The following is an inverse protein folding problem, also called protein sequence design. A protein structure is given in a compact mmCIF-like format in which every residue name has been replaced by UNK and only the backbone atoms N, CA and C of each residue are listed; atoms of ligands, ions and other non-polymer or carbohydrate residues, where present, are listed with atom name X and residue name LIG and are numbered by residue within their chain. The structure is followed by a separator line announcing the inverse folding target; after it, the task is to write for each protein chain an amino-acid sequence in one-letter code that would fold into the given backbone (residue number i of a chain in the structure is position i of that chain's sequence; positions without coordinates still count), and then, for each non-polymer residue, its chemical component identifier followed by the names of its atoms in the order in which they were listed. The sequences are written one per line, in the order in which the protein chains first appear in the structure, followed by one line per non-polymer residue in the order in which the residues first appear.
data_IF_051088432665
#
_entry.id   IF_051088432665
#
_cell.length_a   1.000
_cell.length_b   1.000
_cell.length_c   1.000
_cell.angle_alpha   90.00
_cell.angle_beta   90.00
_cell.angle_gamma   90.00
#
_symmetry.space_group_name_H-M   'P 1'
#
loop_
_entity.id
_entity.type
_entity.pdbx_description
1 polymer ?
#
# COMPACT_ATOMS: atom_id res chain seq x y z
N UNK A 1 -6.70 -7.19 -18.45
CA UNK A 1 -7.45 -8.32 -17.52
C UNK A 1 -7.96 -8.22 -16.44
N UNK A 2 -8.32 -8.99 -16.21
CA UNK A 2 -9.21 -9.08 -14.99
C UNK A 2 -8.12 -8.60 -13.61
N UNK A 3 -7.23 -9.76 -13.78
CA UNK A 3 -5.89 -9.42 -12.82
C UNK A 3 -5.29 -7.89 -12.82
N UNK A 4 -5.05 -6.83 -14.28
CA UNK A 4 -4.65 -5.95 -13.58
C UNK A 4 -6.04 -4.94 -13.02
N UNK A 5 -7.32 -5.52 -13.15
CA UNK A 5 -8.35 -4.88 -12.22
C UNK A 5 -7.94 -5.46 -10.63
N UNK A 6 -7.99 -6.37 -10.20
CA UNK A 6 -7.90 -7.03 -9.11
C UNK A 6 -6.16 -6.16 -8.52
N UNK A 7 -5.70 -6.33 -8.76
CA UNK A 7 -4.37 -5.57 -8.73
C UNK A 7 -4.65 -3.80 -8.24
N UNK A 8 -5.08 -3.56 -9.58
CA UNK A 8 -5.83 -1.81 -9.13
C UNK A 8 -6.62 -1.72 -7.56
N UNK A 9 -7.55 -2.70 -7.56
CA UNK A 9 -8.11 -2.62 -6.44
C UNK A 9 -7.64 -2.80 -4.74
N UNK A 10 -6.64 -3.81 -4.75
CA UNK A 10 -5.67 -4.19 -3.66
C UNK A 10 -4.95 -2.39 -3.45
N UNK A 11 -4.40 -1.56 -4.64
CA UNK A 11 -3.92 -0.42 -4.27
C UNK A 11 -5.28 0.24 -3.71
N UNK A 12 -6.12 0.22 -4.42
CA UNK A 12 -7.33 1.22 -3.66
C UNK A 12 -7.39 0.44 -2.18
N UNK A 13 -7.63 -0.69 -1.80
CA UNK A 13 -7.56 -1.21 -0.60
C UNK A 13 -6.51 -0.93 0.52
N UNK A 14 -5.18 -0.98 -0.21
CA UNK A 14 -3.86 -0.49 0.84
C UNK A 14 -4.01 1.26 1.04
N UNK A 15 -4.92 2.15 0.26
CA UNK A 15 -4.54 3.23 0.40
C UNK A 15 -5.55 3.49 1.95
N UNK A 16 -6.75 2.86 2.10
CA UNK A 16 -7.34 2.47 3.05
C UNK A 16 -6.93 2.19 4.39
N UNK A 17 -6.08 0.98 4.01
CA UNK A 17 -5.18 0.36 4.82
C UNK A 17 -4.44 1.33 5.46
N UNK A 18 -3.26 2.21 5.00
CA UNK A 18 -2.69 3.54 4.88
C UNK A 18 -3.62 4.33 5.99
N UNK A 19 -4.52 4.79 5.57
CA UNK A 19 -5.96 5.82 6.10
C UNK A 19 -5.91 4.90 7.66
N UNK A 20 -6.28 3.94 7.56
CA UNK A 20 -6.55 3.14 8.96
C UNK A 20 -5.69 3.09 10.20
N UNK A 21 -4.39 2.82 9.42
CA UNK A 21 -3.08 3.08 10.17
C UNK A 21 -2.82 4.26 10.94
N UNK A 22 -3.06 5.69 10.47
CA UNK A 22 -3.01 6.84 10.72
C UNK A 22 -3.86 6.67 11.32
N UNK A 23 -5.13 6.93 11.91
CA UNK A 23 -5.96 7.01 12.61
C UNK A 23 -5.63 5.79 14.23
N UNK A 24 -5.37 4.68 13.68
CA UNK A 24 -4.74 3.60 14.69
C UNK A 24 -3.58 4.12 15.45
N UNK A 25 -2.36 5.27 14.64
CA UNK A 25 -1.24 6.00 15.28
C UNK A 25 -1.59 6.90 16.18
N UNK A 26 -2.98 7.77 15.86
CA UNK A 26 -3.84 8.89 16.57
C UNK A 26 -4.51 8.04 17.92
N UNK A 27 -4.75 7.14 17.79
CA UNK A 27 -5.88 6.82 18.73
C UNK A 27 -4.34 6.30 19.95
N UNK A 28 -3.41 5.05 19.44
CA UNK A 28 -2.14 4.90 20.41
C UNK A 28 -1.77 5.99 21.47
N UNK A 29 -1.91 7.15 20.88
CA UNK A 29 -1.29 8.23 21.57
C UNK A 29 -2.23 8.97 22.50
N UNK A 30 -3.12 8.19 22.59
CA UNK A 30 -3.95 9.28 23.61
C UNK A 30 -5.12 10.19 22.84
N UNK A 31 -5.08 10.23 21.68
CA UNK A 31 -5.41 11.31 20.99
C UNK A 31 -6.78 10.58 20.29
N UNK A 32 -8.40 11.51 20.30
CA UNK A 32 -9.31 11.03 19.85
C UNK A 32 -9.11 10.67 18.12
N UNK A 33 -8.94 9.85 17.65
CA UNK A 33 -9.16 9.34 16.59
C UNK A 33 -10.55 9.72 15.21
N UNK A 34 -10.54 10.06 13.77
CA UNK A 34 -11.50 10.46 13.56
C UNK A 34 -12.55 9.03 13.39
N UNK A 35 -13.34 8.26 14.09
CA UNK A 35 -14.44 7.75 14.17
C UNK A 35 -15.34 7.58 12.65
N UNK A 36 -15.40 8.65 11.85
CA UNK A 36 -16.07 8.13 10.60
C UNK A 36 -15.29 8.11 9.92
N UNK A 37 -14.26 8.24 9.81
CA UNK A 37 -12.96 7.98 8.60
C UNK A 37 -12.76 6.13 9.20
N UNK A 38 -13.00 6.37 9.98
CA UNK A 38 -13.04 4.57 10.81
C UNK A 38 -13.91 3.70 10.66
N UNK A 39 -14.93 4.59 10.77
CA UNK A 39 -16.50 3.83 10.37
C UNK A 39 -16.83 3.62 8.85
N UNK A 40 -15.85 4.48 8.22
CA UNK A 40 -16.71 4.50 6.58
C UNK A 40 -15.47 3.59 6.13
N UNK A 41 -14.27 3.41 6.46
CA UNK A 41 -13.32 2.18 6.33
C UNK A 41 -13.96 0.84 6.24
N UNK A 42 -14.29 0.46 7.70
CA UNK A 42 -15.18 -0.81 7.77
C UNK A 42 -16.61 -1.20 6.91
N UNK A 43 -17.28 -0.04 6.70
CA UNK A 43 -18.37 -0.41 5.85
C UNK A 43 -18.03 -0.58 4.19
N UNK A 44 -16.99 0.17 3.86
CA UNK A 44 -16.42 -0.32 2.79
C UNK A 44 -15.67 -1.78 2.38
N UNK A 45 -15.00 -2.40 3.49
CA UNK A 45 -14.81 -3.71 3.69
C UNK A 45 -15.70 -4.65 4.01
N UNK A 46 -16.75 -4.14 4.43
CA UNK A 46 -18.13 -5.16 4.77
C UNK A 46 -18.61 -5.04 3.48
N UNK A 47 -18.47 -4.70 2.35
CA UNK A 47 -19.42 -4.59 1.14
C UNK A 47 -18.45 -4.86 0.07
N UNK A 48 -17.20 -4.28 0.03
CA UNK A 48 -16.53 -4.16 -1.36
C UNK A 48 -16.37 -5.58 -1.79
N UNK A 49 -15.28 -5.83 -0.96
CA UNK A 49 -14.28 -7.18 -1.12
C UNK A 49 -15.48 -8.23 -1.21
N UNK A 50 -16.24 -8.12 -0.10
CA UNK A 50 -17.11 -9.35 -0.19
C UNK A 50 -17.91 -9.68 -1.53
N UNK A 51 -18.84 -8.57 -1.89
CA UNK A 51 -19.63 -8.61 -2.87
C UNK A 51 -19.37 -8.41 -4.33
N UNK A 52 -18.04 -7.69 -4.30
CA UNK A 52 -17.58 -7.43 -5.56
C UNK A 52 -16.19 -8.11 -6.01
N UNK A 53 -15.40 -7.81 -5.14
CA UNK A 53 -13.78 -8.28 -5.37
C UNK A 53 -13.96 -10.02 -5.28
N UNK A 54 -14.10 -10.35 -4.03
CA UNK A 54 -13.31 -11.92 -4.04
C UNK A 54 -14.63 -13.16 -4.70
N UNK A 55 -15.89 -12.61 -5.12
CA UNK A 55 -16.52 -13.24 -6.08
C UNK A 55 -15.40 -13.43 -7.63
N UNK A 56 -14.71 -12.66 -7.75
CA UNK A 56 -13.54 -12.76 -9.19
C UNK A 56 -12.90 -13.64 -8.70
N UNK A 57 -12.18 -13.40 -7.28
CA UNK A 57 -11.35 -14.44 -6.78
C UNK A 57 -11.16 -15.63 -6.82
N UNK A 58 -12.61 -15.98 -6.56
CA UNK A 58 -13.43 -17.32 -6.39
C UNK A 58 -13.25 -17.71 -7.78
N UNK A 59 -13.44 -17.34 -8.34
CA UNK A 59 -13.77 -17.77 -9.97
C UNK A 59 -13.28 -18.06 -10.10
N UNK A 60 -11.68 -17.60 -10.74
CA UNK A 60 -10.25 -17.34 -11.30
C UNK A 60 -9.55 -18.67 -10.14
N UNK A 61 -10.22 -19.15 -8.59
CA UNK A 61 -9.65 -20.37 -8.39
C UNK A 61 -10.38 -21.33 -8.48
N UNK A 62 -11.35 -21.33 -8.67
CA UNK A 62 -12.23 -22.69 -9.25
C UNK A 62 -11.31 -22.96 -10.37
N UNK A 63 -11.61 -22.16 -11.70
CA UNK A 63 -11.06 -22.47 -12.87
C UNK A 63 -9.19 -23.09 -13.27
N UNK A 64 -8.72 -22.94 -11.90
CA UNK A 64 -7.43 -23.02 -11.74
C UNK A 64 -7.54 -24.39 -11.06
N UNK A 65 -8.24 -24.77 -10.11
CA UNK A 65 -8.41 -25.94 -9.23
C UNK A 65 -8.90 -26.88 -10.50
N UNK A 66 -9.58 -26.55 -11.41
CA UNK A 66 -9.70 -27.38 -12.69
C UNK A 66 -8.85 -27.72 -13.83
N UNK A 67 -7.61 -26.34 -13.97
CA UNK A 67 -7.06 -26.74 -15.15
C UNK A 67 -5.68 -27.07 -14.41
N UNK A 68 -5.14 -26.66 -13.17
CA UNK A 68 -3.58 -27.31 -12.45
C UNK A 68 -4.16 -27.45 -11.00
N UNK A 69 -4.95 -29.01 -10.83
CA UNK A 69 -4.90 -29.17 -9.29
C UNK A 69 -3.83 -29.19 -8.63
N UNK A 70 -2.96 -29.30 -8.89
CA UNK A 70 -1.05 -29.35 -8.50
C UNK A 70 -1.20 -28.17 -7.76
N UNK A 71 -1.12 -26.84 -8.44
CA UNK A 71 -1.00 -25.69 -8.30
C UNK A 71 -1.99 -25.01 -7.48
N UNK A 72 -2.97 -25.20 -7.69
CA UNK A 72 -4.30 -24.84 -6.67
C UNK A 72 -4.00 -25.33 -5.52
N UNK A 73 -3.13 -26.79 -5.52
CA UNK A 73 -3.09 -27.23 -4.04
C UNK A 73 -1.80 -26.40 -3.25
N UNK A 74 -1.03 -26.17 -4.37
CA UNK A 74 0.39 -25.03 -3.38
C UNK A 74 -0.30 -23.98 -3.24
N UNK A 75 -0.95 -23.12 -3.59
CA UNK A 75 -1.32 -21.78 -3.83
C UNK A 75 -2.25 -21.62 -2.39
N UNK A 76 -3.48 -22.61 -2.26
CA UNK A 76 -3.88 -23.24 -0.93
C UNK A 76 -5.37 -23.22 -0.99
N UNK A 77 -5.96 -22.45 0.52
CA UNK A 77 -7.41 -22.73 0.89
C UNK A 77 -7.59 -20.60 0.62
N UNK A 78 -7.97 -20.48 -0.36
CA UNK A 78 -8.26 -18.80 -0.49
C UNK A 78 -9.62 -18.90 -0.01
N UNK A 79 -11.02 -19.52 -0.16
CA UNK A 79 -11.72 -19.29 0.47
C UNK A 79 -11.74 -19.44 1.97
N UNK A 80 -10.60 -19.95 2.76
CA UNK A 80 -10.72 -20.03 4.30
C UNK A 80 -10.10 -18.37 4.53
N UNK A 81 -8.84 -18.11 3.58
CA UNK A 81 -8.84 -16.74 4.00
C UNK A 81 -9.79 -15.65 3.80
N UNK A 82 -10.23 -15.55 2.68
CA UNK A 82 -11.28 -14.50 3.02
C UNK A 82 -12.64 -14.93 4.07
N UNK A 83 -12.67 -16.30 4.56
CA UNK A 83 -13.54 -16.25 5.89
C UNK A 83 -13.01 -15.76 6.98
N UNK A 84 -11.15 -15.80 6.88
CA UNK A 84 -10.29 -14.96 8.22
C UNK A 84 -10.48 -13.59 8.38
N UNK A 85 -10.36 -13.09 6.69
CA UNK A 85 -10.85 -11.77 6.88
C UNK A 85 -12.31 -11.29 7.07
N UNK A 86 -13.16 -11.69 6.76
CA UNK A 86 -14.45 -11.35 7.18
C UNK A 86 -14.72 -11.34 8.66
N UNK A 87 -14.12 -12.59 9.38
CA UNK A 87 -14.04 -12.64 10.80
C UNK A 87 -12.92 -11.52 11.96
N UNK A 88 -11.89 -11.09 10.96
CA UNK A 88 -11.41 -9.89 11.68
C UNK A 88 -11.90 -8.80 11.94
N UNK A 89 -12.56 -8.57 10.58
CA UNK A 89 -13.36 -7.24 10.18
C UNK A 89 -14.44 -6.92 11.02
N UNK A 90 -15.06 -7.99 11.70
CA UNK A 90 -16.36 -8.32 12.24
C UNK A 90 -15.81 -8.00 14.43
N UNK A 91 -14.51 -8.80 14.69
CA UNK A 91 -13.70 -8.45 15.41
C UNK A 91 -13.52 -6.64 15.52
N UNK A 92 -12.92 -6.16 14.54
CA UNK A 92 -12.73 -4.82 13.88
C UNK A 92 -13.87 -3.93 14.57
N UNK A 93 -15.05 -3.78 13.90
CA UNK A 93 -16.51 -3.39 13.80
C UNK A 93 -16.74 -3.52 15.90
N UNK A 94 -16.55 -4.72 15.76
CA UNK A 94 -17.36 -4.78 17.13
C UNK A 94 -16.07 -4.10 18.32
N UNK A 95 -15.14 -3.85 18.44
CA UNK A 95 -14.15 -3.08 18.94
C UNK A 95 -14.21 -1.42 19.14
N UNK A 96 -14.80 -0.72 17.51
CA UNK A 96 -15.11 0.42 17.63
C UNK A 96 -16.43 0.85 18.28
N UNK A 97 -17.29 0.18 17.78
CA UNK A 97 -19.12 0.26 18.13
C UNK A 97 -18.54 -0.27 19.99
N UNK A 98 -18.52 -0.73 20.85
CA UNK A 98 -17.63 -0.78 22.16
C UNK A 98 -17.15 0.52 22.51
N UNK A 99 -16.17 1.18 21.89
CA UNK A 99 -15.65 2.08 22.12
C UNK A 99 -16.70 3.79 21.83
N UNK A 100 -17.58 3.69 20.55
CA UNK A 100 -18.33 4.62 20.75
C UNK A 100 -19.74 4.33 21.48
N UNK A 101 -20.23 3.17 22.01
CA UNK A 101 -20.80 3.31 23.05
C UNK A 101 -20.27 3.31 24.74
N UNK A 102 -18.96 4.13 24.58
CA UNK A 102 -19.05 3.96 25.82
C UNK A 102 -18.13 3.20 26.86
N UNK A 103 -18.55 1.89 26.14
CA UNK A 103 -17.70 0.51 26.98
C UNK A 103 -16.30 0.68 27.79
N UNK A 104 -15.84 0.03 28.57
CA UNK A 104 -14.76 0.40 29.38
C UNK A 104 -13.43 -0.75 28.51
N UNK A 105 -12.73 -0.57 27.75
CA UNK A 105 -12.19 -1.39 26.67
C UNK A 105 -10.58 -1.12 27.09
N UNK A 106 -9.68 -1.87 27.32
CA UNK A 106 -8.33 -1.86 27.42
C UNK A 106 -7.73 -1.25 26.12
N UNK A 107 -7.21 0.26 25.85
CA UNK A 107 -7.06 0.42 24.28
C UNK A 107 -5.88 -0.01 23.95
N UNK A 108 -4.97 -1.39 24.41
CA UNK A 108 -3.83 -1.76 23.73
C UNK A 108 -4.71 -3.06 22.97
N UNK A 109 -5.92 -3.49 23.87
CA UNK A 109 -6.75 -4.50 23.22
C UNK A 109 -7.20 -4.25 21.80
N UNK A 110 -7.60 -3.10 22.00
CA UNK A 110 -8.43 -2.40 20.32
C UNK A 110 -7.30 -1.95 19.45
N UNK A 111 -5.98 -1.81 19.97
CA UNK A 111 -5.25 -1.41 19.15
C UNK A 111 -4.84 -2.90 18.60
N UNK A 112 -4.60 -3.66 18.83
CA UNK A 112 -3.76 -5.23 18.29
C UNK A 112 -5.12 -5.58 17.54
N UNK A 113 -6.41 -5.56 17.68
CA UNK A 113 -7.33 -5.73 16.88
C UNK A 113 -7.21 -5.15 15.77
N UNK A 114 -7.16 -3.95 15.61
CA UNK A 114 -7.35 -3.15 13.90
C UNK A 114 -6.17 -3.33 13.69
N UNK A 115 -4.79 -3.40 14.64
CA UNK A 115 -3.29 -3.74 13.84
C UNK A 115 -3.27 -5.12 13.34
N UNK A 116 -4.13 -6.06 13.53
CA UNK A 116 -4.04 -7.69 13.30
C UNK A 116 -4.56 -7.61 12.11
N UNK A 117 -5.84 -6.44 12.06
CA UNK A 117 -6.35 -6.71 10.53
C UNK A 117 -6.00 -6.16 9.47
N UNK A 118 -5.33 -4.50 9.82
CA UNK A 118 -4.47 -4.10 8.79
C UNK A 118 -3.34 -5.32 8.13
N UNK A 119 -2.62 -5.77 9.02
CA UNK A 119 -1.74 -6.81 8.99
C UNK A 119 -1.69 -7.79 7.99
N UNK A 120 -2.75 -8.77 8.04
CA UNK A 120 -3.48 -9.73 7.87
C UNK A 120 -3.67 -9.51 6.37
N UNK A 121 -4.97 -8.12 6.26
CA UNK A 121 -5.41 -7.77 5.00
C UNK A 121 -4.29 -7.54 3.57
N UNK A 122 -3.21 -7.11 4.45
CA UNK A 122 -1.76 -7.05 3.44
C UNK A 122 -1.30 -7.92 2.82
N UNK A 123 -1.13 -8.95 4.29
CA UNK A 123 -0.77 -10.40 3.98
C UNK A 123 -1.53 -11.44 3.10
N UNK A 124 -3.13 -10.98 2.78
CA UNK A 124 -3.79 -11.96 1.75
C UNK A 124 -3.10 -11.22 1.11
N UNK A 125 -3.66 -9.46 0.52
CA UNK A 125 -3.54 -9.73 -0.90
C UNK A 125 -1.58 -9.57 -1.71
N UNK A 126 -0.84 -9.91 -0.44
CA UNK A 126 0.70 -10.04 -1.10
C UNK A 126 0.42 -11.30 -1.31
N UNK A 127 -0.12 -12.50 -0.68
CA UNK A 127 0.06 -13.21 -1.11
C UNK A 127 -0.90 -13.80 -2.37
N UNK A 128 -1.62 -12.90 -2.57
CA UNK A 128 -2.65 -13.17 -3.68
C UNK A 128 -1.60 -12.93 -4.98
N UNK A 129 -1.13 -11.88 -4.94
CA UNK A 129 -0.08 -11.12 -5.79
C UNK A 129 1.01 -12.33 -6.07
N UNK A 130 1.41 -12.94 -5.02
CA UNK A 130 3.17 -13.08 -5.16
C UNK A 130 2.61 -15.01 -5.92
N UNK A 131 1.85 -15.44 -5.03
CA UNK A 131 1.19 -17.06 -5.50
C UNK A 131 0.10 -16.92 -6.41
N UNK A 132 -1.21 -16.49 -5.72
CA UNK A 132 -2.16 -17.31 -6.46
C UNK A 132 -1.94 -16.62 -8.01
N UNK A 133 -2.20 -15.32 -8.27
CA UNK A 133 -2.22 -14.33 -9.72
C UNK A 133 -1.62 -14.78 -10.26
N UNK A 134 0.01 -14.65 -10.04
CA UNK A 134 0.49 -16.18 -11.14
C UNK A 134 0.54 -17.21 -11.64
N UNK A 135 0.16 -18.12 -10.25
CA UNK A 135 -0.45 -19.39 -11.04
C UNK A 135 -1.73 -19.97 -12.03
N UNK A 136 -2.58 -19.33 -11.38
CA UNK A 136 -3.46 -18.35 -12.35
C UNK A 136 -3.70 -18.42 -14.21
N UNK A 137 -2.50 -17.14 -14.02
CA UNK A 137 -1.56 -16.52 -15.45
C UNK A 137 -1.17 -17.49 -16.22
N UNK A 138 -0.73 -18.78 -15.44
CA UNK A 138 -0.03 -19.52 -16.15
C UNK A 138 -1.10 -21.11 -16.68
N UNK A 139 -1.79 -20.97 -15.63
CA UNK A 139 -2.48 -22.13 -16.30
C UNK A 139 -3.98 -22.05 -16.92
N UNK A 140 -4.61 -20.95 -16.87
CA UNK A 140 -5.70 -20.88 -16.97
C UNK A 140 -5.65 -20.22 -18.65
N UNK A 141 -6.64 -20.66 -19.71
CA UNK A 141 -6.61 -20.69 -21.33
C UNK A 141 -7.16 -19.36 -21.88
N UNK A 142 -7.42 -18.63 -22.86
CA UNK A 142 -7.89 -17.28 -23.26
C UNK A 142 -9.24 -17.73 -22.99
N UNK A 143 -9.93 -19.01 -23.01
CA UNK A 143 -11.40 -19.03 -22.93
C UNK A 143 -12.00 -18.75 -21.64
N UNK A 144 -11.34 -19.51 -20.45
CA UNK A 144 -11.55 -19.53 -19.25
C UNK A 144 -11.39 -18.03 -19.22
N UNK A 145 -10.70 -17.04 -19.30
CA UNK A 145 -10.85 -15.76 -19.04
C UNK A 145 -11.80 -15.14 -19.57
N UNK A 146 -12.24 -15.27 -20.70
CA UNK A 146 -13.61 -14.95 -21.46
C UNK A 146 -14.77 -15.47 -20.90
N UNK A 147 -14.98 -16.32 -20.20
CA UNK A 147 -15.95 -16.73 -19.23
C UNK A 147 -15.89 -16.17 -18.10
N UNK A 148 -14.96 -15.60 -17.21
CA UNK A 148 -14.53 -15.13 -16.02
C UNK A 148 -15.11 -13.23 -16.42
N UNK A 149 -14.53 -12.71 -17.34
CA UNK A 149 -14.93 -11.50 -17.82
C UNK A 149 -16.38 -11.20 -18.04
N UNK A 150 -17.07 -12.43 -18.57
CA UNK A 150 -18.71 -12.36 -18.77
C UNK A 150 -19.57 -12.47 -17.34
N UNK A 151 -19.15 -13.16 -16.84
CA UNK A 151 -19.78 -13.39 -15.42
C UNK A 151 -19.73 -12.40 -14.00
N UNK A 152 -18.62 -11.02 -14.63
CA UNK A 152 -18.65 -10.17 -13.97
C UNK A 152 -19.88 -9.10 -14.57
N UNK A 153 -20.14 -8.46 -13.16
CA UNK A 153 -21.10 -7.46 -12.75
C UNK A 153 -20.26 -6.16 -13.07
N UNK A 154 -20.78 -4.83 -13.88
CA UNK A 154 -19.64 -3.80 -14.14
C UNK A 154 -20.35 -2.87 -13.23
N UNK A 155 -20.35 -2.68 -11.99
CA UNK A 155 -20.41 -1.77 -10.59
C UNK A 155 -19.18 -1.55 -10.31
N UNK A 156 -19.04 -0.60 -10.61
CA UNK A 156 -17.08 0.44 -10.69
C UNK A 156 -17.22 0.45 -8.75
N UNK A 157 -16.10 0.42 -8.20
CA UNK A 157 -15.80 0.90 -7.24
C UNK A 157 -16.57 2.13 -6.82
N UNK A 158 -17.17 1.90 -5.82
CA UNK A 158 -17.77 3.14 -4.92
C UNK A 158 -17.38 4.51 -4.45
N UNK A 159 -15.82 4.10 -4.01
CA UNK A 159 -15.54 4.75 -3.38
C UNK A 159 -14.51 5.64 -4.40
N UNK A 160 -13.79 4.39 -5.47
CA UNK A 160 -12.73 4.93 -6.11
C UNK A 160 -13.44 5.25 -8.14
N UNK A 161 -14.66 5.12 -8.13
CA UNK A 161 -14.66 5.61 -9.64
C UNK A 161 -15.48 6.94 -9.45
N UNK A 162 -15.49 7.25 -10.85
CA UNK A 162 -16.27 8.64 -11.07
C UNK A 162 -17.55 9.26 -11.08
N UNK A 163 -18.25 8.20 -10.84
CA UNK A 163 -20.05 8.19 -10.61
C UNK A 163 -19.84 7.65 -8.90
N UNK A 164 -19.03 7.48 -8.14
CA UNK A 164 -19.04 7.26 -6.60
C UNK A 164 -19.94 8.60 -6.40
N UNK A 165 -21.46 7.64 -5.35
CA UNK A 165 -21.58 8.55 -4.18
C UNK A 165 -21.55 8.93 -3.14
N UNK A 166 -21.78 10.29 -2.70
CA UNK A 166 -21.14 10.82 -2.12
C UNK A 166 -21.04 9.46 -0.12
N UNK A 167 -19.99 8.72 -0.79
CA UNK A 167 -20.26 7.95 0.77
C UNK A 167 -19.58 8.04 2.11
N UNK A 168 -18.16 8.83 1.70
CA UNK A 168 -17.94 9.94 3.10
C UNK A 168 -16.93 10.83 2.45
N UNK A 169 -17.16 11.90 2.52
CA UNK A 169 -15.91 13.34 1.85
C UNK A 169 -14.58 13.11 2.70
N UNK A 170 -15.05 13.02 4.26
CA UNK A 170 -13.75 12.87 5.35
C UNK A 170 -12.46 11.46 4.59
N UNK A 171 -13.32 10.39 4.38
CA UNK A 171 -12.15 9.58 3.77
C UNK A 171 -11.86 9.52 2.91
N UNK A 172 -12.39 10.34 2.03
CA UNK A 172 -11.95 10.95 0.32
C UNK A 172 -10.90 11.57 0.53
N UNK A 173 -10.88 12.77 1.93
CA UNK A 173 -9.87 13.57 1.72
C UNK A 173 -9.04 13.34 2.01
N UNK A 174 -8.90 12.30 3.33
CA UNK A 174 -7.93 11.55 3.65
C UNK A 174 -7.37 10.36 2.37
N UNK A 175 -7.63 10.26 1.73
CA UNK A 175 -6.90 9.28 0.52
C UNK A 175 -6.30 10.07 -0.76
N UNK A 176 -7.07 11.53 -0.69
CA UNK A 176 -6.71 12.77 -1.74
C UNK A 176 -5.45 13.42 -0.76
N UNK A 177 -5.26 13.17 0.55
CA UNK A 177 -4.08 14.02 0.95
C UNK A 177 -3.10 13.08 1.08
N UNK A 178 -3.12 11.67 1.13
CA UNK A 178 -2.33 10.75 0.86
C UNK A 178 -1.72 10.47 -0.22
N UNK A 179 -2.18 10.65 -1.31
CA UNK A 179 -2.22 10.16 -2.57
C UNK A 179 -1.00 11.98 -2.98
N UNK A 180 -1.39 12.95 -2.47
CA UNK A 180 -0.56 14.34 -2.49
C UNK A 180 0.65 14.02 -1.98
N UNK A 181 0.67 13.37 -0.86
CA UNK A 181 2.00 13.75 -0.11
C UNK A 181 2.58 12.03 -0.55
N UNK A 182 2.36 11.51 -1.25
CA UNK A 182 2.63 10.21 -2.13
C UNK A 182 3.63 11.05 -3.45
N UNK A 183 2.73 11.77 -3.78
CA UNK A 183 3.29 12.47 -5.17
C UNK A 183 4.19 13.38 -5.23
N UNK A 184 4.04 14.36 -3.71
CA UNK A 184 5.22 15.34 -2.99
C UNK A 184 6.49 14.51 -2.99
N UNK A 185 6.18 13.35 -2.23
CA UNK A 185 7.86 12.16 -2.20
C UNK A 185 8.32 11.73 -3.64
N UNK A 186 7.43 11.11 -4.28
CA UNK A 186 7.65 10.59 -5.78
C UNK A 186 8.75 12.22 -6.19
N UNK A 187 8.21 12.97 -6.14
CA UNK A 187 8.97 14.39 -6.97
C UNK A 187 9.72 14.74 -6.13
N UNK A 188 10.08 14.54 -4.63
CA UNK A 188 11.71 14.89 -3.80
C UNK A 188 12.65 13.80 -4.57
N UNK A 189 12.26 12.46 -4.25
CA UNK A 189 12.95 11.44 -4.72
C UNK A 189 13.55 11.84 -5.85
N UNK A 190 12.95 12.28 -6.83
CA UNK A 190 13.05 12.50 -8.11
C UNK A 190 14.20 13.54 -8.61
N UNK A 191 13.46 14.46 -7.92
CA UNK A 191 14.78 15.79 -7.74
C UNK A 191 16.20 15.64 -7.23
N UNK A 192 15.83 15.40 -6.16
CA UNK A 192 17.09 14.26 -5.24
C UNK A 192 18.03 13.85 -6.02
N UNK A 193 16.93 12.60 -6.80
CA UNK A 193 18.19 11.26 -7.84
C UNK A 193 18.48 12.45 -8.99
N UNK A 194 17.95 13.04 -9.56
CA UNK A 194 18.56 14.41 -10.75
C UNK A 194 19.54 15.24 -10.13
N UNK A 195 19.79 15.73 -8.83
CA UNK A 195 20.71 16.23 -8.71
C UNK A 195 22.03 15.89 -8.57
N UNK A 196 21.45 14.23 -7.96
CA UNK A 196 23.06 13.45 -8.00
C UNK A 196 23.54 13.33 -9.31
N UNK A 197 22.97 12.91 -10.13
CA UNK A 197 23.01 12.33 -11.30
C UNK A 197 23.54 13.33 -12.44
N UNK A 198 23.44 14.89 -12.27
CA UNK A 198 24.09 15.92 -12.23
C UNK A 198 25.57 16.39 -12.08
N UNK A 199 25.41 16.15 -10.31
CA UNK A 199 26.66 16.72 -9.81
C UNK A 199 27.33 15.35 -10.65
N UNK A 200 27.81 13.95 -10.25
CA UNK A 200 28.60 12.97 -11.19
C UNK A 200 28.62 13.17 -12.64
N UNK A 201 28.06 13.58 -13.11
CA UNK A 201 28.33 14.21 -14.52
C UNK A 201 29.07 15.54 -14.79
N UNK A 202 29.14 16.42 -13.51
CA UNK A 202 30.28 17.24 -13.65
C UNK A 202 31.70 17.01 -13.39
N UNK A 203 31.65 16.00 -12.06
CA UNK A 203 32.50 15.46 -11.63
C UNK A 203 33.57 14.72 -12.69
N UNK A 204 32.30 13.56 -13.57
CA UNK A 204 33.14 12.87 -14.85
C UNK A 204 33.40 13.93 -15.96
N UNK A 205 33.39 15.15 -16.24
CA UNK A 205 33.31 15.88 -17.17
C UNK A 205 34.78 16.84 -16.78
N UNK A 206 34.97 17.29 -15.80
CA UNK A 206 36.35 17.67 -14.89
C UNK A 206 37.44 16.69 -15.05
N UNK A 207 37.25 15.44 -14.88
CA UNK A 207 38.53 14.68 -14.58
C UNK A 207 38.80 14.50 -15.98
N UNK A 208 38.07 14.90 -17.33
CA UNK A 208 38.78 14.78 -18.45
C UNK A 208 39.36 16.36 -18.85
N UNK A 209 39.19 16.91 -18.24
CA UNK A 209 39.57 18.41 -18.74
C UNK A 209 40.99 18.67 -18.07
N UNK A 210 41.21 17.95 -16.92
CA UNK A 210 42.22 18.36 -16.42
C UNK A 210 44.00 17.49 -16.93
N UNK A 211 44.13 17.01 -18.06
CA UNK A 211 45.49 16.35 -18.42
C UNK A 211 46.02 17.24 -19.42
N UNK A 212 46.09 19.10 -19.31
CA UNK A 212 46.92 19.41 -20.03
C UNK A 212 47.70 21.49 -19.07
N UNK A 213 48.93 21.11 -18.55
CA UNK A 213 49.06 21.73 -18.17
C UNK A 213 50.44 21.84 -17.35
N UNK A 214 51.27 22.36 -18.08
CA UNK A 214 52.72 21.93 -18.14
C UNK A 214 53.16 22.89 -17.36
N UNK A 215 53.93 21.82 -16.26
CA UNK A 215 55.32 23.11 -15.21
C UNK A 215 55.90 24.51 -15.28
N UNK A 216 55.80 24.77 -14.32
CA UNK A 216 57.16 25.87 -13.98
C UNK A 216 56.58 26.44 -12.42
N UNK A 217 57.24 26.24 -11.23
CA UNK A 217 58.49 25.90 -11.02
C UNK A 217 58.97 26.95 -9.88
N UNK A 218 59.33 26.65 -8.88
CA UNK A 218 59.40 27.39 -7.55
C UNK A 218 58.96 27.78 -6.95
N UNK A 219 59.03 28.32 -5.30
CA UNK A 219 59.64 27.79 -4.30
C UNK A 219 59.12 28.22 -3.15
N UNK A 220 59.38 28.17 -1.74
CA UNK A 220 59.20 28.77 -0.26
C UNK A 220 57.96 28.06 0.58
N UNK A 221 59.05 27.41 1.25
CA UNK A 221 58.49 26.90 3.01
C UNK A 221 58.52 28.13 3.70
N UNK A 222 58.27 27.80 4.51
CA UNK A 222 58.90 28.84 5.91
C UNK A 222 56.89 29.61 6.48
N UNK A 223 56.57 29.95 7.42
CA UNK A 223 56.56 29.18 8.88
C UNK A 223 55.18 30.15 9.39
N UNK A 224 54.38 29.58 10.36
CA UNK A 224 53.45 30.12 11.55
C UNK A 224 53.08 29.49 12.18
N UNK A 225 53.26 29.15 13.32
CA UNK A 225 52.92 28.36 14.40
C UNK A 225 51.05 28.25 15.05
N UNK A 226 50.75 27.64 15.37
CA UNK A 226 49.94 27.65 16.36
C UNK A 226 48.67 29.21 17.14
N UNK A 227 47.44 28.88 17.04
CA UNK A 227 46.43 28.94 18.27
C UNK A 227 45.57 28.51 17.97
N UNK A 228 45.38 27.66 19.15
CA UNK A 228 43.85 27.18 19.46
C UNK A 228 42.70 28.51 19.04
N UNK A 229 41.25 27.69 19.16
CA UNK A 229 40.54 28.19 19.55
C UNK A 229 39.24 27.14 19.85
N UNK A 230 38.36 27.04 20.68
CA UNK A 230 37.23 26.17 21.22
C UNK A 230 36.15 27.30 21.74
N UNK A 231 35.05 26.43 20.89
CA UNK A 231 34.02 26.62 21.67
C UNK A 231 32.92 27.97 20.70
N UNK A 232 32.07 27.46 19.98
CA UNK A 232 30.37 27.11 20.59
C UNK A 232 29.70 26.49 19.70
#
# INVERSE_FOLDING_TARGET
MIIDLLLREHRNIDLLLVALQRELEIFEHGIRPDYEVIRAIISYFEVYPEVYHHPQEDLIFSKLRTRDPDAAAIVGDLAHEHREVIDRLHHFAQAIDGILADRELVRQDVSNIVRDFILRERHHMMWEERDFFPAAVKALSAEDWTEIASARTNDGDPLFSKTAEATSDALRAHILELEQEAEAERSSVAFSSAIIARQSSWEARDNQDGESVSRRGDDCRDDCRAQEFCWR
#
